data_IF_727197590254
#
_entry.id   IF_727197590254
#
_cell.length_a   1.000
_cell.length_b   1.000
_cell.length_c   1.000
_cell.angle_alpha   90.00
_cell.angle_beta   90.00
_cell.angle_gamma   90.00
#
_symmetry.space_group_name_H-M   'P 1'
#
loop_
_entity.id
_entity.type
_entity.pdbx_description
1 polymer ?
#
# COMPACT_ATOMS: atom_id res chain seq x y z
N UNK A 1 11.42 8.78 5.59
CA UNK A 1 10.03 8.26 6.05
C UNK A 1 9.37 9.61 5.78
N UNK A 2 8.04 9.36 4.76
CA UNK A 2 7.81 10.61 4.12
C UNK A 2 7.11 11.42 4.53
N UNK A 3 6.96 12.93 4.84
CA UNK A 3 5.98 13.88 5.65
C UNK A 3 4.59 13.44 5.41
N UNK A 4 3.94 13.50 6.56
CA UNK A 4 2.26 13.10 6.47
C UNK A 4 1.77 14.14 5.77
N UNK A 5 2.74 15.54 5.34
CA UNK A 5 1.41 16.72 4.92
C UNK A 5 1.66 16.12 2.90
N UNK A 6 2.95 15.37 2.93
CA UNK A 6 2.99 15.01 1.75
C UNK A 6 1.71 14.02 0.85
N UNK A 7 1.49 12.96 1.85
CA UNK A 7 0.89 11.69 1.02
C UNK A 7 -0.28 12.03 1.58
N UNK A 8 -1.31 13.46 2.48
CA UNK A 8 -2.14 14.08 2.08
C UNK A 8 -2.85 14.73 1.57
N UNK A 9 -1.45 15.86 0.95
CA UNK A 9 -1.56 15.71 -0.52
C UNK A 9 -1.54 15.66 -1.72
N UNK A 10 -1.11 14.35 -1.88
CA UNK A 10 -0.98 13.41 -3.15
C UNK A 10 -2.79 12.56 -3.20
N UNK A 11 -2.75 12.39 -2.05
CA UNK A 11 -4.58 11.67 -1.92
C UNK A 11 -5.59 12.56 -2.19
N UNK A 12 -5.24 13.98 -1.77
CA UNK A 12 -6.29 14.82 -2.28
C UNK A 12 -6.30 15.41 -3.73
N UNK A 13 -5.13 15.27 -4.33
CA UNK A 13 -4.95 15.58 -5.67
C UNK A 13 -5.73 14.32 -6.59
N UNK A 14 -4.70 12.97 -6.60
CA UNK A 14 -5.47 12.16 -7.15
C UNK A 14 -6.64 10.98 -7.15
N UNK A 15 -7.13 11.08 -6.03
CA UNK A 15 -7.96 10.35 -5.43
C UNK A 15 -9.35 11.31 -5.40
N UNK A 16 -10.40 10.78 -6.38
CA UNK A 16 -11.84 11.03 -6.03
C UNK A 16 -12.24 11.37 -4.89
N UNK A 17 -13.61 12.12 -4.79
CA UNK A 17 -14.10 11.71 -2.77
C UNK A 17 -14.68 10.35 -2.71
N UNK A 18 -14.49 9.51 -2.73
CA UNK A 18 -14.61 8.13 -2.33
C UNK A 18 -14.47 7.52 -1.22
N UNK A 19 -15.43 6.63 -0.96
CA UNK A 19 -15.45 5.85 0.88
C UNK A 19 -13.63 5.18 0.75
N UNK A 20 -13.10 4.91 0.25
CA UNK A 20 -11.72 4.52 -0.34
C UNK A 20 -11.12 6.09 -0.15
N UNK A 21 -10.91 7.41 -0.69
CA UNK A 21 -9.91 8.10 -0.42
C UNK A 21 -10.19 8.73 1.61
N UNK A 22 -11.41 8.25 1.80
CA UNK A 22 -11.86 8.87 2.99
C UNK A 22 -11.10 7.97 4.05
N UNK A 23 -11.09 6.57 3.97
CA UNK A 23 -10.42 5.46 4.74
C UNK A 23 -8.72 5.71 4.68
N UNK A 24 -8.33 6.08 3.48
CA UNK A 24 -6.92 6.73 3.36
C UNK A 24 -6.27 7.65 4.11
N UNK A 25 -7.23 9.01 4.00
CA UNK A 25 -7.08 10.02 5.10
C UNK A 25 -7.94 10.02 6.43
N UNK A 26 -8.42 8.90 6.84
CA UNK A 26 -8.48 8.26 8.06
C UNK A 26 -7.11 8.19 8.45
N UNK A 27 -6.27 6.74 8.03
CA UNK A 27 -5.23 6.15 8.39
C UNK A 27 -3.87 6.63 8.53
N UNK A 28 -3.67 7.92 7.33
CA UNK A 28 -2.88 8.85 7.69
C UNK A 28 -2.80 9.87 8.88
N UNK A 29 -3.76 10.08 9.34
CA UNK A 29 -3.95 11.31 10.41
C UNK A 29 -3.89 10.37 11.79
N UNK A 30 -3.80 9.06 11.99
CA UNK A 30 -2.92 8.20 13.11
C UNK A 30 -1.69 8.49 13.06
N UNK A 31 -1.52 8.62 13.81
CA UNK A 31 -0.11 9.05 14.76
C UNK A 31 0.63 7.92 14.07
N UNK A 32 2.24 8.24 13.81
CA UNK A 32 3.32 7.53 13.37
C UNK A 32 3.12 6.06 14.27
N UNK A 33 3.19 5.90 14.94
CA UNK A 33 3.21 4.63 16.33
C UNK A 33 2.17 3.82 15.82
N UNK A 34 0.99 4.48 15.99
CA UNK A 34 -0.24 4.00 15.26
C UNK A 34 -0.45 2.79 13.97
N UNK A 35 0.33 3.48 12.97
CA UNK A 35 0.40 3.18 11.66
C UNK A 35 0.44 2.01 11.30
N UNK A 36 -0.74 1.22 10.83
CA UNK A 36 -0.20 -0.56 10.84
C UNK A 36 1.11 -0.99 9.84
N UNK A 37 1.67 -1.75 10.60
CA UNK A 37 2.78 -2.19 10.04
C UNK A 37 2.82 -3.73 9.23
N UNK A 38 2.94 -3.93 8.17
CA UNK A 38 2.36 -5.23 7.10
C UNK A 38 3.77 -5.86 6.71
N UNK A 39 3.94 -7.35 7.64
CA UNK A 39 4.89 -8.11 6.79
C UNK A 39 4.84 -9.14 5.44
N UNK A 40 5.48 -9.43 4.55
CA UNK A 40 4.77 -10.04 3.47
C UNK A 40 4.06 -11.42 3.57
N UNK A 41 4.58 -12.04 4.43
CA UNK A 41 3.86 -13.13 4.92
C UNK A 41 2.45 -12.81 4.92
N UNK A 42 1.89 -12.04 5.67
CA UNK A 42 0.60 -11.47 5.54
C UNK A 42 -0.36 -11.30 4.39
N UNK A 43 0.44 -10.48 3.60
CA UNK A 43 -0.14 -10.34 2.26
C UNK A 43 -0.24 -11.47 1.34
N UNK A 44 0.57 -12.43 1.05
CA UNK A 44 0.60 -13.55 0.45
C UNK A 44 -0.11 -14.59 1.19
N UNK A 45 -0.71 -14.71 2.31
CA UNK A 45 -2.23 -15.51 2.71
C UNK A 45 -3.38 -14.86 2.36
N UNK A 46 -3.62 -13.78 2.10
CA UNK A 46 -4.61 -12.94 1.78
C UNK A 46 -5.08 -12.19 0.11
N UNK A 47 -3.95 -12.36 -0.47
CA UNK A 47 -4.03 -12.05 -1.85
C UNK A 47 -3.87 -12.86 -2.91
N UNK A 48 -4.25 -13.20 -3.78
CA UNK A 48 -4.47 -13.75 -5.10
C UNK A 48 -3.51 -13.82 -5.98
N UNK A 49 -3.56 -14.26 -6.82
CA UNK A 49 -2.84 -13.50 -8.12
C UNK A 49 -3.07 -13.06 -8.95
N UNK A 50 -2.19 -11.82 -8.98
CA UNK A 50 -2.81 -10.52 -9.97
C UNK A 50 -3.94 -9.87 -8.98
N UNK A 51 -4.13 -9.81 -8.23
CA UNK A 51 -4.85 -8.80 -7.19
C UNK A 51 -3.93 -8.11 -6.97
N UNK A 52 -5.04 -6.92 -6.34
CA UNK A 52 -4.37 -5.17 -6.17
C UNK A 52 -4.86 -5.17 -4.55
N UNK A 53 -3.82 -4.61 -3.61
CA UNK A 53 -3.24 -5.06 -2.46
C UNK A 53 -3.29 -3.38 -2.17
N UNK A 54 -3.75 -2.74 -1.14
CA UNK A 54 -3.14 -1.22 -0.86
C UNK A 54 -2.97 -1.73 0.38
N UNK A 55 -1.89 -1.16 1.36
CA UNK A 55 -1.57 -1.09 2.72
C UNK A 55 -1.41 0.26 3.33
N UNK A 56 -2.04 0.56 4.13
CA UNK A 56 -2.37 1.82 4.85
C UNK A 56 -1.36 2.23 6.12
N UNK A 57 -0.24 1.95 5.52
CA UNK A 57 1.14 2.01 6.53
C UNK A 57 2.31 1.26 5.94
N UNK A 58 3.43 1.08 6.51
CA UNK A 58 4.51 0.25 6.09
C UNK A 58 4.64 -1.05 6.42
N UNK A 59 5.27 -1.54 5.08
CA UNK A 59 5.25 -2.76 4.25
C UNK A 59 6.58 -3.14 4.85
N UNK A 60 7.02 -4.49 5.33
CA UNK A 60 8.40 -5.02 5.73
C UNK A 60 8.53 -6.36 5.15
N UNK A 61 9.50 -6.59 4.50
CA UNK A 61 10.28 -7.13 4.07
C UNK A 61 10.63 -9.00 4.55
N UNK A 62 9.52 -8.81 5.89
CA UNK A 62 10.02 -10.29 6.44
C UNK A 62 8.53 -11.55 5.94
N UNK A 63 9.67 -12.61 5.47
CA UNK A 63 8.61 -13.92 4.96
C UNK A 63 9.32 -14.30 3.48
N UNK A 64 8.75 -15.38 3.27
CA UNK A 64 8.64 -15.58 1.46
C UNK A 64 7.47 -15.04 0.66
N UNK A 65 7.98 -14.47 -0.28
CA UNK A 65 6.51 -13.74 -1.43
C UNK A 65 7.42 -13.96 -2.46
N UNK A 66 5.95 -15.37 -3.08
CA UNK A 66 6.40 -15.92 -4.30
C UNK A 66 5.43 -15.43 -5.29
N UNK A 67 4.30 -14.51 -5.12
CA UNK A 67 3.21 -13.99 -5.52
C UNK A 67 2.77 -13.25 -6.60
N UNK A 68 2.39 -13.29 -7.59
CA UNK A 68 2.24 -11.87 -8.88
C UNK A 68 1.19 -11.03 -8.84
N UNK A 69 1.68 -10.25 -7.21
CA UNK A 69 0.69 -9.00 -6.99
C UNK A 69 1.05 -7.70 -7.64
N UNK A 70 0.33 -6.49 -7.39
CA UNK A 70 0.43 -5.35 -7.17
C UNK A 70 0.10 -5.12 -5.81
N UNK A 71 0.99 -3.77 -4.91
CA UNK A 71 1.30 -3.74 -3.51
C UNK A 71 1.44 -2.02 -3.60
N UNK A 72 0.59 -1.71 -3.20
CA UNK A 72 0.14 -0.31 -2.44
C UNK A 72 0.60 -0.29 -1.28
N UNK A 73 1.61 0.80 -0.73
CA UNK A 73 1.83 1.15 0.86
C UNK A 73 1.95 2.82 0.80
N UNK A 74 2.18 3.32 1.70
CA UNK A 74 2.23 4.49 2.42
C UNK A 74 4.04 4.53 2.29
N UNK A 75 4.63 3.18 2.84
CA UNK A 75 6.15 3.47 3.01
C UNK A 75 6.30 1.60 2.70
N UNK A 76 7.74 1.24 2.14
CA UNK A 76 8.39 0.60 1.87
C UNK A 76 9.33 -0.22 2.46
N UNK A 77 9.99 -1.66 3.47
CA UNK A 77 11.28 -1.42 3.30
C UNK A 77 12.17 -1.84 2.37
N UNK A 78 13.75 -1.83 2.03
CA UNK A 78 14.18 -1.90 1.20
C UNK A 78 14.08 -3.49 0.55
N UNK A 79 14.23 -4.33 1.48
CA UNK A 79 14.42 -5.87 1.46
C UNK A 79 12.69 -6.17 0.91
N UNK A 80 11.47 -5.43 1.47
CA UNK A 80 10.49 -5.14 0.63
C UNK A 80 9.74 -5.09 -0.95
N UNK A 81 10.78 -4.33 -1.45
CA UNK A 81 10.88 -3.86 -3.23
C UNK A 81 11.35 -4.82 -3.28
N UNK A 82 12.53 -5.36 -2.86
CA UNK A 82 13.36 -6.46 -3.45
C UNK A 82 12.69 -7.33 -3.45
N UNK A 83 11.99 -7.89 -2.81
CA UNK A 83 11.36 -9.27 -2.56
C UNK A 83 9.91 -8.92 -3.56
N UNK A 84 9.30 -8.03 -3.40
CA UNK A 84 8.03 -7.64 -4.82
C UNK A 84 8.91 -7.98 -5.73
N UNK A 85 9.75 -7.09 -6.51
CA UNK A 85 10.25 -7.45 -7.87
C UNK A 85 11.07 -8.40 -7.81
N UNK A 86 11.28 -8.95 -7.41
CA UNK A 86 12.24 -10.79 -7.31
C UNK A 86 10.61 -11.67 -7.66
N UNK A 87 9.25 -11.13 -7.16
CA UNK A 87 8.23 -12.04 -7.34
C UNK A 87 7.80 -11.86 -8.83
N UNK A 88 8.48 -10.82 -9.34
CA UNK A 88 7.35 -10.52 -10.74
C UNK A 88 6.48 -9.20 -10.53
N UNK A 89 5.96 -9.22 -8.82
CA UNK A 89 5.23 -8.20 -8.79
C UNK A 89 5.31 -6.91 -8.90
N UNK A 90 4.83 -5.71 -8.28
CA UNK A 90 4.88 -4.15 -8.62
C UNK A 90 4.65 -3.56 -7.27
N UNK A 91 5.86 -2.73 -6.65
CA UNK A 91 5.61 -2.17 -5.25
C UNK A 91 5.46 -0.80 -5.88
N UNK A 92 3.94 -0.26 -5.65
CA UNK A 92 3.31 0.37 -5.54
C UNK A 92 3.17 1.87 -4.50
N UNK A 93 4.11 3.04 -4.27
CA UNK A 93 4.05 4.29 -3.24
C UNK A 93 2.42 4.59 -3.27
N UNK A 94 1.87 4.83 -2.68
CA UNK A 94 0.63 5.66 -2.37
C UNK A 94 -0.04 6.81 -4.17
N UNK A 95 1.37 7.74 -4.47
CA UNK A 95 1.18 8.66 -5.23
C UNK A 95 1.16 8.04 -6.44
N UNK A 96 1.85 6.79 -7.17
CA UNK A 96 1.64 6.10 -7.88
C UNK A 96 0.50 5.19 -8.34
N UNK A 97 0.20 4.56 -7.16
CA UNK A 97 -0.84 3.97 -6.87
C UNK A 97 -2.14 4.44 -6.99
N UNK A 98 -2.34 5.71 -6.35
CA UNK A 98 -3.37 6.41 -6.87
C UNK A 98 -3.32 7.25 -7.87
N UNK A 99 -2.49 7.23 -9.11
CA UNK A 99 -2.27 7.67 -10.59
C UNK A 99 -3.30 6.31 -11.18
N UNK A 100 -2.82 5.00 -11.23
CA UNK A 100 -3.34 3.99 -11.99
C UNK A 100 -5.04 3.65 -11.15
N UNK A 101 -4.77 3.49 -9.63
CA UNK A 101 -6.37 3.19 -8.90
C UNK A 101 -6.96 4.31 -8.30
N UNK A 102 -7.16 5.65 -9.39
CA UNK A 102 -7.61 6.73 -8.29
C UNK A 102 -9.33 6.39 -7.50
N UNK A 103 -9.90 5.57 -7.67
CA UNK A 103 -11.14 5.10 -7.22
C UNK A 103 -11.02 4.05 -6.39
N UNK A 104 -9.85 3.19 -5.82
CA UNK A 104 -9.95 1.95 -5.41
C UNK A 104 -10.69 0.91 -5.66
N UNK A 105 -11.24 0.80 -6.82
CA UNK A 105 -11.98 -0.34 -7.35
C UNK A 105 -11.11 -1.40 -7.62
N UNK A 106 -11.47 -2.36 -7.10
CA UNK A 106 -10.54 -4.06 -7.42
C UNK A 106 -9.37 -3.92 -6.00
N UNK A 107 -9.57 -3.04 -4.86
CA UNK A 107 -8.62 -2.87 -3.99
C UNK A 107 -8.95 -2.99 -2.70
N UNK A 108 -8.03 -4.49 -2.75
CA UNK A 108 -8.09 -4.84 -1.15
C UNK A 108 -7.23 -4.45 0.11
N UNK A 109 -7.83 -3.52 0.95
CA UNK A 109 -7.14 -2.99 2.17
C UNK A 109 -6.83 -4.07 3.07
N UNK A 110 -5.14 -4.02 3.01
CA UNK A 110 -4.54 -5.24 4.27
C UNK A 110 -4.27 -4.57 5.43
N UNK A 111 -4.42 -5.02 6.52
CA UNK A 111 -4.11 -3.70 7.48
C UNK A 111 -3.77 -4.66 8.93
#
# INVERSE_FOLDING_TARGET
MRPRTEIEIAIRRNAPKTAFRERLLREIKRSKRNRRVVNLSRIQRHAEDNDVVFVPGKVLGSGVFTKKITVGAFSFSESAIKKITAAGGRALLVQDFLKEFPRGSEVTIIG
#
